data_IF_692845917284
#
_entry.id   IF_692845917284
#
_cell.length_a   1.000
_cell.length_b   1.000
_cell.length_c   1.000
_cell.angle_alpha   90.00
_cell.angle_beta   90.00
_cell.angle_gamma   90.00
#
_symmetry.space_group_name_H-M   'P 1'
#
loop_
_entity.id
_entity.type
_entity.pdbx_description
1 polymer ?
#
# COMPACT_ATOMS: atom_id res chain seq x y z
N UNK A 1 21.37 -32.83 19.88
CA UNK A 1 20.58 -34.30 19.41
C UNK A 1 21.22 -34.00 17.60
N UNK A 2 21.40 -35.09 17.31
CA UNK A 2 21.72 -35.16 15.63
C UNK A 2 20.68 -36.62 15.36
N UNK A 3 19.57 -36.14 15.07
CA UNK A 3 18.57 -37.52 14.59
C UNK A 3 18.83 -36.99 12.58
N UNK A 4 19.02 -38.23 12.31
CA UNK A 4 19.22 -38.82 10.98
C UNK A 4 18.57 -37.61 10.35
N UNK A 5 19.60 -36.37 10.01
CA UNK A 5 18.85 -35.06 9.34
C UNK A 5 18.23 -35.48 7.70
N UNK A 6 16.50 -35.65 7.98
CA UNK A 6 16.29 -34.98 7.05
C UNK A 6 17.18 -33.93 6.03
N UNK A 7 17.22 -34.46 4.69
CA UNK A 7 17.87 -33.01 3.94
C UNK A 7 17.52 -31.72 4.01
N UNK A 8 17.89 -30.83 4.30
CA UNK A 8 17.23 -29.32 3.92
C UNK A 8 16.63 -29.11 2.24
N UNK A 9 15.56 -28.26 1.96
CA UNK A 9 15.15 -28.57 0.71
C UNK A 9 16.13 -28.54 -0.44
N UNK A 10 16.79 -27.44 -0.12
CA UNK A 10 17.58 -26.97 -1.15
C UNK A 10 18.23 -28.35 -1.64
N UNK A 11 19.10 -29.46 -0.77
CA UNK A 11 19.93 -30.68 -1.33
C UNK A 11 18.64 -31.52 -1.79
N UNK A 12 17.45 -31.27 -0.82
CA UNK A 12 16.33 -32.28 -1.66
C UNK A 12 16.79 -31.81 -2.72
N UNK A 13 16.27 -30.40 -3.44
CA UNK A 13 15.96 -30.37 -4.82
C UNK A 13 17.16 -30.29 -5.32
N UNK A 14 18.18 -30.08 -5.47
CA UNK A 14 19.29 -30.13 -6.06
C UNK A 14 19.90 -31.60 -6.29
N UNK A 15 19.35 -32.97 -5.76
CA UNK A 15 19.54 -34.20 -5.08
C UNK A 15 20.67 -34.76 -5.33
N UNK A 16 21.29 -33.76 -3.86
CA UNK A 16 22.71 -34.13 -3.50
C UNK A 16 22.83 -34.32 -1.89
N UNK A 17 23.79 -34.89 -1.34
CA UNK A 17 23.99 -34.92 0.32
C UNK A 17 23.94 -33.75 0.87
N UNK A 18 22.94 -33.86 1.79
CA UNK A 18 23.07 -32.53 2.67
C UNK A 18 24.35 -33.07 3.89
N UNK A 19 25.02 -32.13 3.73
CA UNK A 19 26.25 -32.28 5.12
C UNK A 19 25.81 -31.51 6.40
N UNK A 20 26.74 -31.59 7.67
CA UNK A 20 27.06 -30.77 8.53
C UNK A 20 26.94 -29.28 8.29
N UNK A 21 27.98 -29.14 7.14
CA UNK A 21 28.72 -27.68 7.01
C UNK A 21 27.27 -26.87 5.56
N UNK A 22 26.29 -27.10 5.38
CA UNK A 22 25.46 -27.12 4.36
C UNK A 22 24.88 -25.95 4.26
N UNK A 23 25.54 -24.85 3.44
CA UNK A 23 24.98 -23.18 3.25
C UNK A 23 23.74 -23.35 2.83
N UNK A 24 22.88 -23.93 2.43
CA UNK A 24 21.28 -23.40 2.61
C UNK A 24 20.99 -24.12 3.84
N UNK A 25 20.96 -25.46 4.97
CA UNK A 25 20.63 -25.91 5.66
C UNK A 25 19.72 -24.54 6.62
N UNK A 26 20.41 -23.92 7.44
CA UNK A 26 19.77 -22.90 8.09
C UNK A 26 18.46 -22.13 7.17
N UNK A 27 18.64 -22.08 6.63
CA UNK A 27 17.14 -21.42 5.75
C UNK A 27 16.13 -21.77 5.13
N UNK A 28 16.49 -23.35 4.61
CA UNK A 28 15.15 -23.63 4.08
C UNK A 28 14.90 -25.32 4.70
N UNK A 29 15.25 -24.79 5.79
CA UNK A 29 14.38 -26.56 6.99
C UNK A 29 13.09 -26.43 7.37
N UNK A 30 12.30 -24.85 6.80
CA UNK A 30 10.86 -24.45 7.33
C UNK A 30 9.60 -25.83 6.28
N UNK A 31 8.43 -25.57 7.08
CA UNK A 31 7.88 -25.87 5.77
C UNK A 31 7.54 -25.39 4.49
N UNK A 32 7.78 -23.87 3.79
CA UNK A 32 8.24 -23.41 2.86
C UNK A 32 9.20 -23.85 2.27
N UNK A 33 10.19 -23.60 2.92
CA UNK A 33 11.41 -24.64 2.36
C UNK A 33 11.38 -24.64 0.76
N UNK A 34 10.70 -25.84 0.50
CA UNK A 34 10.88 -26.64 -0.98
C UNK A 34 10.74 -25.50 -1.74
N UNK A 35 9.31 -24.57 -1.77
CA UNK A 35 8.50 -23.69 -2.73
C UNK A 35 9.50 -22.25 -2.70
N UNK A 36 10.10 -21.80 -1.56
CA UNK A 36 11.53 -21.16 -1.65
C UNK A 36 12.29 -21.52 -2.09
N UNK A 37 12.78 -22.40 -1.67
CA UNK A 37 14.17 -22.99 -2.67
C UNK A 37 13.87 -22.82 -4.35
N UNK A 38 13.07 -23.23 -4.60
CA UNK A 38 12.44 -23.76 -5.95
C UNK A 38 12.11 -22.52 -6.64
N UNK A 39 11.66 -21.23 -6.04
CA UNK A 39 11.83 -19.88 -6.96
C UNK A 39 12.76 -19.18 -6.41
N UNK A 40 13.80 -19.18 -5.58
CA UNK A 40 15.40 -18.69 -5.67
C UNK A 40 16.19 -19.53 -6.87
N UNK A 41 16.12 -20.51 -6.75
CA UNK A 41 16.63 -21.44 -7.99
C UNK A 41 16.56 -20.89 -8.76
N UNK A 42 15.09 -20.79 -9.21
CA UNK A 42 15.10 -20.43 -10.78
C UNK A 42 14.87 -18.79 -11.85
N UNK A 43 14.98 -18.42 -10.14
CA UNK A 43 15.61 -16.56 -10.28
C UNK A 43 16.77 -16.49 -10.37
N UNK A 44 17.44 -16.77 -9.04
CA UNK A 44 19.10 -16.12 -8.81
C UNK A 44 19.84 -17.38 -9.35
N UNK A 45 19.77 -18.81 -9.14
CA UNK A 45 20.11 -20.20 -8.96
C UNK A 45 20.78 -20.33 -7.97
N UNK A 46 20.96 -21.18 -7.92
CA UNK A 46 21.33 -22.14 -6.48
C UNK A 46 23.26 -21.25 -5.83
N UNK A 47 23.79 -21.19 -6.61
CA UNK A 47 25.36 -20.74 -6.72
C UNK A 47 25.66 -18.97 -6.46
N UNK A 48 24.23 -18.77 -7.40
CA UNK A 48 24.29 -17.39 -7.15
C UNK A 48 24.11 -16.64 -5.66
N UNK A 49 22.98 -17.27 -5.36
CA UNK A 49 22.32 -17.04 -4.29
C UNK A 49 22.96 -17.83 -2.97
N UNK A 50 24.25 -18.56 -3.01
CA UNK A 50 24.74 -19.05 -2.42
C UNK A 50 25.85 -17.96 -2.09
N UNK A 51 26.49 -17.46 -3.13
CA UNK A 51 27.32 -16.11 -3.11
C UNK A 51 26.84 -14.96 -2.69
N UNK A 52 25.99 -14.73 -2.84
CA UNK A 52 25.05 -13.46 -2.26
C UNK A 52 24.90 -13.56 -0.47
N UNK A 53 24.51 -14.60 -0.48
CA UNK A 53 24.31 -14.66 1.22
C UNK A 53 25.99 -15.13 2.16
N UNK A 54 26.82 -15.74 1.33
CA UNK A 54 28.20 -15.95 1.99
C UNK A 54 28.58 -14.31 2.28
N UNK A 55 28.29 -13.31 1.32
CA UNK A 55 28.71 -12.15 1.63
C UNK A 55 28.37 -11.10 2.57
N UNK A 56 27.08 -11.16 2.96
CA UNK A 56 26.52 -10.65 4.12
C UNK A 56 27.62 -11.28 5.71
N UNK A 57 27.81 -10.50 6.48
CA UNK A 57 27.56 -10.69 7.79
C UNK A 57 26.56 -12.09 8.46
N UNK A 58 26.65 -12.86 9.34
CA UNK A 58 26.09 -13.82 10.03
C UNK A 58 24.64 -13.55 10.33
N UNK A 59 24.52 -12.65 11.13
CA UNK A 59 23.67 -11.83 11.38
C UNK A 59 22.40 -11.55 10.49
N UNK A 60 22.54 -10.41 9.22
CA UNK A 60 21.93 -10.39 8.43
C UNK A 60 21.40 -11.40 7.05
N UNK A 61 21.79 -12.36 7.50
CA UNK A 61 21.79 -13.68 6.42
C UNK A 61 19.89 -14.05 6.39
N UNK A 62 19.51 -14.53 7.43
CA UNK A 62 18.32 -14.97 7.75
C UNK A 62 17.03 -13.55 6.90
N UNK A 63 17.79 -12.18 7.33
CA UNK A 63 16.38 -11.05 6.82
C UNK A 63 16.86 -11.32 5.31
N UNK A 64 18.29 -11.60 4.66
CA UNK A 64 18.23 -11.35 3.14
C UNK A 64 17.56 -12.29 2.40
N UNK A 65 18.26 -13.58 3.22
CA UNK A 65 17.34 -14.96 2.43
C UNK A 65 15.73 -15.04 2.76
N UNK A 66 15.13 -14.26 3.35
CA UNK A 66 13.54 -13.88 3.23
C UNK A 66 13.24 -12.93 2.65
N UNK A 67 14.31 -11.37 1.99
CA UNK A 67 13.89 -10.84 1.04
C UNK A 67 14.07 -11.40 -0.36
N UNK A 68 15.33 -12.30 -0.42
CA UNK A 68 15.81 -12.86 -1.58
C UNK A 68 14.42 -13.73 -2.18
N UNK A 69 13.93 -14.92 -1.04
CA UNK A 69 12.79 -15.60 -1.49
C UNK A 69 11.09 -14.89 -1.92
N UNK A 70 10.85 -13.98 -1.36
CA UNK A 70 9.98 -12.60 -1.93
C UNK A 70 10.12 -12.09 -2.66
N UNK A 71 11.30 -11.48 -2.94
CA UNK A 71 11.51 -10.93 -4.78
C UNK A 71 11.62 -12.27 -5.85
N UNK A 72 11.95 -13.22 -5.72
CA UNK A 72 12.09 -14.49 -6.45
C UNK A 72 10.18 -14.61 -6.57
N UNK A 73 9.90 -14.93 -5.64
CA UNK A 73 8.27 -15.50 -5.79
C UNK A 73 7.27 -14.47 -6.63
N UNK A 74 8.25 -13.03 -6.23
CA UNK A 74 7.15 -11.71 -7.27
C UNK A 74 8.07 -12.31 -8.50
N UNK A 75 9.31 -12.34 -8.91
CA UNK A 75 9.55 -12.43 -10.24
C UNK A 75 8.73 -13.62 -11.31
N UNK A 76 8.44 -14.80 -10.07
CA UNK A 76 7.82 -15.51 -11.05
C UNK A 76 5.96 -14.83 -11.12
N UNK A 77 5.71 -14.46 -10.31
CA UNK A 77 4.37 -13.99 -10.77
C UNK A 77 4.19 -13.00 -12.01
N UNK A 78 4.77 -11.96 -11.75
CA UNK A 78 5.41 -11.15 -12.70
C UNK A 78 6.59 -11.19 -13.36
N UNK A 79 6.64 -11.74 -14.29
CA UNK A 79 8.41 -12.00 -15.27
C UNK A 79 8.46 -10.62 -15.48
N UNK A 80 8.09 -9.61 -15.57
CA UNK A 80 8.73 -8.73 -16.17
C UNK A 80 8.72 -7.55 -15.06
N UNK A 81 8.32 -7.49 -14.26
CA UNK A 81 8.60 -6.29 -13.32
C UNK A 81 8.59 -6.68 -11.89
N UNK A 82 7.87 -7.99 -11.40
CA UNK A 82 8.56 -8.74 -10.68
C UNK A 82 7.78 -8.19 -9.10
N UNK A 83 9.18 -7.57 -8.58
CA UNK A 83 8.49 -6.69 -6.41
C UNK A 83 8.12 -5.62 -7.27
N UNK A 84 8.59 -4.80 -8.04
CA UNK A 84 8.60 -3.77 -8.29
C UNK A 84 6.77 -3.06 -8.72
N UNK A 85 6.07 -4.14 -9.35
CA UNK A 85 4.66 -4.17 -9.72
C UNK A 85 3.82 -4.12 -8.31
N UNK A 86 4.24 -4.42 -7.03
CA UNK A 86 3.68 -4.83 -6.17
C UNK A 86 4.06 -3.40 -5.58
N UNK A 87 5.10 -2.83 -5.92
CA UNK A 87 5.83 -1.80 -4.83
C UNK A 87 4.96 -0.25 -5.72
N UNK A 88 4.65 -0.76 -7.21
CA UNK A 88 3.88 0.76 -7.58
C UNK A 88 2.16 0.27 -7.55
N UNK A 89 1.38 -0.67 -7.01
CA UNK A 89 0.30 -0.78 -6.76
C UNK A 89 0.29 -0.21 -5.19
N UNK A 90 1.06 -0.19 -4.41
CA UNK A 90 0.93 0.18 -3.16
C UNK A 90 1.18 1.97 -3.18
N UNK A 91 2.25 2.16 -3.30
CA UNK A 91 2.41 3.73 -4.62
C UNK A 91 1.09 4.09 -4.83
N UNK A 92 0.06 3.71 -5.60
CA UNK A 92 -0.99 4.39 -6.27
C UNK A 92 -2.28 4.32 -5.46
N UNK A 93 -2.19 2.88 -4.48
CA UNK A 93 -3.18 2.74 -2.84
C UNK A 93 -2.83 3.99 -2.17
N UNK A 94 -1.85 4.41 -1.99
CA UNK A 94 -1.39 5.49 -0.79
C UNK A 94 -1.60 7.06 -1.43
N UNK A 95 -1.39 6.96 -2.61
CA UNK A 95 -1.96 8.59 -3.25
C UNK A 95 -3.41 8.55 -3.59
N UNK A 96 -4.31 7.18 -3.71
CA UNK A 96 -5.96 7.02 -3.90
C UNK A 96 -5.88 7.48 -2.37
N UNK A 97 -5.98 6.88 -1.40
CA UNK A 97 -6.10 6.86 0.20
C UNK A 97 -5.63 9.02 0.62
N UNK A 98 -4.79 9.38 0.44
CA UNK A 98 -4.20 10.04 0.25
C UNK A 98 -5.43 11.23 0.03
N UNK A 99 -5.83 11.27 -0.93
CA UNK A 99 -6.87 11.87 -1.75
C UNK A 99 -8.67 11.94 -0.76
N UNK A 100 -8.87 10.65 -1.00
CA UNK A 100 -9.81 10.39 0.24
C UNK A 100 -9.59 11.01 1.40
N UNK A 101 -8.53 11.18 1.72
CA UNK A 101 -8.74 11.74 3.30
C UNK A 101 -8.38 13.11 3.22
N UNK A 102 -8.05 13.69 2.40
CA UNK A 102 -8.52 15.20 1.47
C UNK A 102 -9.71 15.77 1.55
N UNK A 103 -10.34 14.67 1.08
CA UNK A 103 -11.75 15.59 0.70
C UNK A 103 -12.65 15.21 1.89
N UNK A 104 -12.61 13.99 2.56
CA UNK A 104 -13.32 13.78 4.04
C UNK A 104 -13.03 14.87 5.48
N UNK A 105 -12.01 15.27 4.74
CA UNK A 105 -11.12 16.44 6.05
C UNK A 105 -11.93 17.82 5.54
N UNK A 106 -12.02 18.01 3.98
CA UNK A 106 -12.33 19.44 3.79
C UNK A 106 -14.00 19.14 4.30
N UNK A 107 -15.07 18.01 3.53
CA UNK A 107 -16.23 18.55 4.33
C UNK A 107 -16.79 18.18 5.11
N UNK A 108 -16.22 17.44 6.11
CA UNK A 108 -16.17 17.64 7.87
C UNK A 108 -15.69 19.14 8.03
N UNK A 109 -14.75 19.82 7.88
CA UNK A 109 -14.53 21.47 7.84
C UNK A 109 -15.39 22.36 8.06
N UNK A 110 -16.39 22.21 6.38
CA UNK A 110 -17.34 22.37 5.80
C UNK A 110 -18.89 22.79 6.54
N UNK A 111 -19.15 20.91 7.37
CA UNK A 111 -20.08 20.45 8.05
C UNK A 111 -20.03 21.80 9.49
N UNK A 112 -19.02 21.61 9.77
CA UNK A 112 -18.19 22.32 11.04
C UNK A 112 -18.74 24.07 11.17
N UNK A 113 -17.74 24.43 9.91
CA UNK A 113 -18.41 26.10 9.89
C UNK A 113 -20.46 26.39 9.72
N UNK A 114 -20.89 24.88 8.56
CA UNK A 114 -22.26 25.46 8.81
C UNK A 114 -23.07 25.39 10.24
N UNK A 115 -22.58 24.17 10.89
CA UNK A 115 -23.08 23.90 12.44
C UNK A 115 -23.04 25.50 13.11
N UNK A 116 -21.48 26.19 13.58
CA UNK A 116 -21.62 27.64 13.78
C UNK A 116 -22.40 28.53 13.11
N UNK A 117 -22.59 28.71 11.65
CA UNK A 117 -23.38 29.92 11.47
C UNK A 117 -25.13 29.26 11.86
N UNK A 118 -25.54 28.15 12.10
CA UNK A 118 -26.43 27.67 12.36
C UNK A 118 -27.05 28.25 13.81
N UNK A 119 -26.07 28.13 14.73
CA UNK A 119 -25.87 28.64 16.12
C UNK A 119 -25.85 30.41 15.62
N UNK A 120 -25.38 30.65 14.88
CA UNK A 120 -25.21 32.41 15.08
C UNK A 120 -26.36 33.25 14.96
N UNK A 121 -27.54 31.92 13.90
CA UNK A 121 -28.80 32.64 13.59
C UNK A 121 -30.03 32.51 14.58
N UNK A 122 -29.77 31.33 15.04
CA UNK A 122 -29.96 31.42 16.57
C UNK A 122 -30.07 31.95 18.21
N UNK A 123 -28.76 32.52 17.56
CA UNK A 123 -28.61 33.48 18.56
C UNK A 123 -29.16 34.93 18.22
N UNK A 124 -29.24 35.36 17.45
CA UNK A 124 -29.53 37.03 17.05
C UNK A 124 -31.10 37.36 17.10
N UNK A 125 -31.99 36.73 17.65
CA UNK A 125 -33.06 37.28 17.98
C UNK A 125 -33.78 36.55 19.49
N UNK A 126 -33.35 37.78 20.34
CA UNK A 126 -34.36 37.91 21.05
C UNK A 126 -35.16 39.36 21.24
N UNK A 127 -36.69 39.41 20.65
CA UNK A 127 -37.60 40.10 21.19
C UNK A 127 -37.50 41.65 20.53
N UNK A 128 -37.77 42.41 19.95
CA UNK A 128 -39.11 43.09 19.08
C UNK A 128 -40.16 43.02 18.19
N UNK A 129 -40.65 42.76 17.61
CA UNK A 129 -42.04 43.57 18.41
C UNK A 129 -43.44 42.68 18.78
N UNK A 130 -44.17 43.42 19.91
CA UNK A 130 -45.47 42.58 19.34
C UNK A 130 -46.51 43.47 18.76
N UNK A 131 -47.79 43.33 18.33
CA UNK A 131 -48.75 43.97 17.49
C UNK A 131 -48.18 43.45 15.58
N UNK A 132 -48.54 42.68 15.13
CA UNK A 132 -49.93 42.99 14.38
C UNK A 132 -50.20 41.53 13.94
N UNK A 133 -51.77 41.34 13.63
CA UNK A 133 -52.62 40.06 13.52
C UNK A 133 -52.13 39.58 11.84
N UNK A 134 -52.08 38.32 11.92
CA UNK A 134 -52.90 37.44 9.96
C UNK A 134 -53.95 38.45 9.49
N UNK A 135 -53.66 38.65 8.14
CA UNK A 135 -53.79 37.71 6.87
C UNK A 135 -53.73 38.50 5.66
N UNK A 136 -53.90 37.44 4.65
CA UNK A 136 -53.89 37.41 3.07
C UNK A 136 -51.99 37.40 2.71
N UNK A 137 -51.86 36.39 1.68
CA UNK A 137 -51.84 35.91 0.59
C UNK A 137 -50.43 36.01 -0.55
N UNK A 138 -49.99 35.17 -1.04
CA UNK A 138 -50.69 33.18 -1.44
C UNK A 138 -49.41 33.05 -2.59
N UNK A 139 -49.30 31.37 -1.76
CA UNK A 139 -48.58 30.69 -3.55
C UNK A 139 -47.29 31.19 -4.18
N UNK A 140 -46.36 30.98 -4.19
CA UNK A 140 -44.94 30.01 -4.68
C UNK A 140 -44.36 28.86 -4.31
N UNK A 141 -44.79 27.47 -4.71
CA UNK A 141 -43.61 26.39 -3.96
C UNK A 141 -42.61 26.03 -5.46
N UNK A 142 -41.67 25.40 -4.85
CA UNK A 142 -40.21 25.52 -5.26
C UNK A 142 -39.81 24.92 -6.58
N UNK A 143 -38.69 25.59 -6.95
CA UNK A 143 -38.16 25.21 -7.89
C UNK A 143 -36.53 25.88 -8.01
N UNK A 144 -35.69 24.81 -7.77
CA UNK A 144 -34.67 24.66 -8.97
C UNK A 144 -33.79 23.98 -8.10
N UNK A 145 -33.55 22.42 -8.50
CA UNK A 145 -31.95 22.00 -8.43
C UNK A 145 -31.20 22.87 -9.25
N UNK A 146 -30.05 23.29 -8.91
CA UNK A 146 -28.87 23.43 -9.60
C UNK A 146 -27.54 22.87 -8.94
N UNK A 147 -26.92 21.52 -9.98
CA UNK A 147 -25.98 20.87 -10.02
C UNK A 147 -24.89 21.52 -10.39
N UNK A 148 -24.46 22.36 -9.39
CA UNK A 148 -22.64 22.52 -10.48
C UNK A 148 -22.00 21.61 -9.71
N UNK A 149 -21.69 20.94 -10.87
CA UNK A 149 -20.57 19.63 -11.42
C UNK A 149 -19.82 20.71 -11.77
N UNK A 150 -18.73 21.27 -11.23
CA UNK A 150 -17.74 21.99 -11.88
C UNK A 150 -16.21 21.77 -10.91
N UNK A 151 -16.01 20.23 -10.42
CA UNK A 151 -14.80 20.19 -9.88
C UNK A 151 -14.06 19.50 -10.90
N UNK A 152 -12.98 20.32 -11.15
CA UNK A 152 -12.03 19.81 -12.12
C UNK A 152 -11.31 18.60 -12.05
N UNK A 153 -11.64 17.34 -12.14
CA UNK A 153 -10.77 16.10 -12.01
C UNK A 153 -10.16 16.31 -13.16
N UNK A 154 -8.61 16.93 -12.59
CA UNK A 154 -7.23 17.02 -12.94
C UNK A 154 -6.46 15.96 -12.25
N UNK A 155 -6.94 15.01 -11.67
CA UNK A 155 -5.84 13.45 -10.97
C UNK A 155 -5.35 13.63 -12.64
N UNK A 156 -4.52 14.05 -12.24
CA UNK A 156 -2.89 14.44 -13.11
C UNK A 156 -3.10 12.60 -12.76
N UNK A 157 -2.95 11.90 -14.10
CA UNK A 157 -2.55 11.22 -13.71
C UNK A 157 -0.63 11.08 -13.61
N UNK A 158 -0.35 10.68 -12.52
CA UNK A 158 1.31 10.73 -12.42
C UNK A 158 1.80 9.63 -12.95
N UNK A 159 2.67 10.33 -13.84
CA UNK A 159 3.54 9.19 -14.73
C UNK A 159 4.33 8.11 -14.45
N UNK A 160 4.26 6.98 -14.85
CA UNK A 160 4.61 6.07 -14.14
C UNK A 160 6.18 6.14 -13.89
N UNK A 161 6.90 7.50 -14.69
CA UNK A 161 8.15 8.21 -14.52
C UNK A 161 8.14 8.54 -12.96
N UNK A 162 6.96 9.18 -12.71
CA UNK A 162 7.39 9.64 -11.27
C UNK A 162 7.28 8.60 -9.56
N UNK A 163 6.42 7.47 -10.39
CA UNK A 163 6.71 6.70 -9.12
C UNK A 163 7.63 5.34 -9.14
N UNK A 164 8.56 5.35 -10.22
CA UNK A 164 9.63 4.57 -10.00
C UNK A 164 10.97 5.04 -9.78
N UNK A 165 11.24 6.50 -9.70
CA UNK A 165 12.82 6.87 -9.31
C UNK A 165 12.09 8.37 -8.52
N UNK A 166 11.42 8.18 -7.37
CA UNK A 166 11.10 9.55 -6.63
C UNK A 166 12.57 9.61 -5.51
N UNK A 167 13.86 9.61 -6.38
CA UNK A 167 14.90 9.57 -5.62
C UNK A 167 15.95 10.53 -6.74
N UNK A 168 15.43 11.52 -7.59
CA UNK A 168 16.12 11.64 -8.76
C UNK A 168 16.27 13.21 -8.28
N UNK A 169 17.45 13.28 -7.99
CA UNK A 169 17.65 14.73 -7.33
C UNK A 169 17.20 15.64 -8.41
N UNK A 170 16.39 16.76 -7.60
CA UNK A 170 15.81 17.76 -8.47
C UNK A 170 16.90 18.75 -8.83
N UNK A 171 17.64 18.84 -10.09
CA UNK A 171 18.78 19.32 -10.91
C UNK A 171 17.69 20.95 -10.84
#
# INVERSE_FOLDING_TARGET
MRGSRTPCAACRYLRRKCVETCVFAPYFCNAEGPSNFAAVHKVFGASNFSKLISRLPEHDRCDAVRSLCYEAHSRLRDPIYGSVSQIFSLHQQVVSLQAQVALLREEASRKSRQEEQGKVLAQVVPQVVSDFNLNQMSDVAPTSMDHNETLSSSNESLSFQEVMFPWSPVT
#
